data_IF_945770948174
#
_entry.id   IF_945770948174
#
_cell.length_a   1.000
_cell.length_b   1.000
_cell.length_c   1.000
_cell.angle_alpha   90.00
_cell.angle_beta   90.00
_cell.angle_gamma   90.00
#
_symmetry.space_group_name_H-M   'P 1'
#
loop_
_entity.id
_entity.type
_entity.pdbx_description
1 polymer ?
#
# COMPACT_ATOMS: atom_id res chain seq x y z
N UNK A 1 -5.17 0.45 -11.15
CA UNK A 1 -6.08 1.02 -10.05
C UNK A 1 -5.43 2.54 -10.16
N UNK A 2 -6.43 4.15 -10.25
CA UNK A 2 -6.05 4.75 -9.80
C UNK A 2 -6.59 5.55 -8.49
N UNK A 3 -6.23 6.90 -8.20
CA UNK A 3 -6.33 7.29 -7.09
C UNK A 3 -8.55 7.53 -6.62
N UNK A 4 -8.73 7.79 -7.32
CA UNK A 4 -10.15 7.87 -7.38
C UNK A 4 -10.66 6.46 -7.30
N UNK A 5 -9.94 5.44 -7.50
CA UNK A 5 -10.69 3.86 -7.41
C UNK A 5 -10.68 4.04 -5.98
N UNK A 6 -9.05 4.07 -4.76
CA UNK A 6 -9.15 3.74 -3.79
C UNK A 6 -10.05 4.52 -3.20
N UNK A 7 -10.44 5.85 -3.02
CA UNK A 7 -11.75 6.54 -2.47
C UNK A 7 -13.21 5.79 -2.70
N UNK A 8 -13.51 5.37 -3.76
CA UNK A 8 -14.37 4.12 -4.07
C UNK A 8 -14.66 3.36 -2.99
N UNK A 9 -13.24 2.80 -3.07
CA UNK A 9 -13.42 1.39 -2.32
C UNK A 9 -13.52 2.12 -0.42
N UNK A 10 -13.25 2.69 -0.10
CA UNK A 10 -13.57 3.56 1.26
C UNK A 10 -15.09 4.29 1.36
N UNK A 11 -15.28 5.09 -0.16
CA UNK A 11 -16.39 5.09 0.51
C UNK A 11 -17.98 4.32 0.40
N UNK A 12 -17.60 2.68 -0.28
CA UNK A 12 -18.16 1.55 -0.40
C UNK A 12 -17.81 0.77 0.84
N UNK A 13 -16.82 1.19 1.78
CA UNK A 13 -16.97 0.49 2.80
C UNK A 13 -16.28 -1.18 2.26
N UNK A 14 -15.07 -1.13 0.63
CA UNK A 14 -15.04 -2.95 0.29
C UNK A 14 -14.14 -3.42 1.63
N UNK A 15 -14.91 -4.37 1.89
CA UNK A 15 -14.13 -5.34 3.08
C UNK A 15 -12.76 -6.01 2.00
N UNK A 16 -11.81 -5.69 2.99
CA UNK A 16 -10.80 -6.79 2.64
C UNK A 16 -11.06 -8.58 2.55
N UNK A 17 -10.48 -8.95 1.30
CA UNK A 17 -10.75 -10.38 1.30
C UNK A 17 -8.98 -11.69 0.78
N UNK A 18 -9.18 -12.30 0.42
CA UNK A 18 -7.91 -13.11 0.71
C UNK A 18 -7.08 -12.87 -0.83
N UNK A 19 -7.64 -11.68 -1.19
CA UNK A 19 -6.94 -11.27 -3.17
C UNK A 19 -6.54 -9.92 -2.74
N UNK A 20 -7.22 -8.79 -1.39
CA UNK A 20 -7.41 -7.69 -1.56
C UNK A 20 -7.27 -7.50 0.11
N UNK A 21 -6.11 -6.93 0.39
CA UNK A 21 -5.86 -6.16 1.67
C UNK A 21 -4.90 -4.84 2.12
N UNK A 22 -5.48 -3.93 3.10
CA UNK A 22 -5.11 -2.58 2.78
C UNK A 22 -4.38 -2.59 4.22
N UNK A 23 -3.07 -1.66 3.79
CA UNK A 23 -2.10 -1.23 4.69
C UNK A 23 -1.81 0.05 5.08
N UNK A 24 -1.46 0.72 6.23
CA UNK A 24 -1.24 2.04 6.23
C UNK A 24 0.28 2.47 6.11
N UNK A 25 0.47 3.52 5.21
CA UNK A 25 1.23 4.19 4.26
C UNK A 25 2.72 3.76 5.41
N UNK A 26 2.68 3.97 6.73
CA UNK A 26 3.74 3.81 7.58
C UNK A 26 3.92 2.21 8.03
N UNK A 27 3.59 1.37 7.61
CA UNK A 27 3.75 -0.11 7.29
C UNK A 27 4.61 -0.35 6.48
N UNK A 28 5.01 0.22 5.11
CA UNK A 28 5.78 0.21 4.14
C UNK A 28 6.76 1.19 4.39
N UNK A 29 8.21 0.61 4.27
CA UNK A 29 9.36 1.09 4.81
C UNK A 29 10.64 0.59 4.16
N UNK A 30 11.99 0.87 4.50
CA UNK A 30 13.13 0.28 4.02
C UNK A 30 13.51 -0.64 5.18
N UNK A 31 13.15 -0.54 6.76
CA UNK A 31 13.58 -0.98 7.76
C UNK A 31 12.94 -2.74 7.44
N UNK A 32 13.94 -3.49 8.32
CA UNK A 32 14.09 -5.28 8.22
C UNK A 32 12.93 -5.76 8.10
N UNK A 33 12.17 -5.03 9.39
CA UNK A 33 10.98 -5.61 9.75
C UNK A 33 9.59 -5.20 8.91
N UNK A 34 9.56 -4.29 8.19
CA UNK A 34 8.75 -3.62 7.29
C UNK A 34 9.15 -4.62 5.53
N UNK A 35 10.44 -4.67 5.43
CA UNK A 35 10.87 -4.75 3.90
C UNK A 35 10.65 -6.83 4.35
N UNK A 36 10.91 -7.42 5.51
CA UNK A 36 10.12 -8.50 5.32
C UNK A 36 8.85 -9.20 5.45
N UNK A 37 7.92 -8.05 5.83
CA UNK A 37 6.55 -8.27 5.98
C UNK A 37 6.06 -8.26 5.06
N UNK A 38 6.42 -7.46 4.05
CA UNK A 38 6.49 -6.39 2.74
C UNK A 38 6.41 -7.93 1.71
N UNK A 39 7.25 -8.65 1.87
CA UNK A 39 8.27 -9.82 1.05
C UNK A 39 6.71 -11.35 1.57
N UNK A 40 6.71 -11.40 2.89
CA UNK A 40 5.30 -12.37 3.39
C UNK A 40 4.41 -12.44 2.75
N UNK A 41 3.69 -10.91 2.38
CA UNK A 41 2.50 -10.51 1.77
C UNK A 41 2.40 -10.75 0.06
N UNK A 42 3.66 -10.04 -0.21
CA UNK A 42 3.68 -10.92 -1.75
C UNK A 42 3.71 -11.92 -1.93
N UNK A 43 4.82 -12.96 -1.17
CA UNK A 43 4.37 -14.25 -1.56
C UNK A 43 3.40 -15.02 -0.81
N UNK A 44 2.17 -14.41 0.06
CA UNK A 44 1.35 -15.00 0.30
C UNK A 44 0.23 -14.79 -0.68
N UNK A 45 0.23 -13.51 -1.03
CA UNK A 45 -0.77 -13.52 -2.74
C UNK A 45 -0.27 -14.17 -3.73
N UNK A 46 1.12 -14.32 -4.13
CA UNK A 46 1.50 -15.29 -5.29
C UNK A 46 1.43 -16.71 -5.31
N UNK A 47 1.26 -16.99 -4.45
CA UNK A 47 0.85 -18.62 -3.98
C UNK A 47 -0.58 -18.43 -3.70
N UNK A 48 -1.56 -17.78 -3.53
CA UNK A 48 -3.03 -17.62 -3.75
C UNK A 48 -3.43 -17.36 -4.75
N UNK A 49 -2.82 -17.21 -5.67
CA UNK A 49 -3.83 -16.88 -7.49
C UNK A 49 -3.46 -15.48 -7.59
N UNK A 50 -2.78 -14.47 -7.21
CA UNK A 50 -2.77 -13.38 -7.00
C UNK A 50 -3.09 -12.69 -6.27
N UNK A 51 -3.30 -11.35 -6.31
CA UNK A 51 -4.24 -10.21 -5.20
C UNK A 51 -3.81 -8.64 -5.48
N UNK A 52 -4.45 -8.15 -4.73
CA UNK A 52 -4.05 -6.68 -4.77
C UNK A 52 -3.31 -5.87 -3.43
N UNK A 53 -2.05 -5.47 -3.04
CA UNK A 53 -1.71 -5.11 -1.44
C UNK A 53 -2.02 -3.18 -1.94
N UNK A 54 -2.90 -2.76 -0.98
CA UNK A 54 -2.65 -1.47 -1.14
C UNK A 54 -2.07 -0.89 0.29
N UNK A 55 -1.11 -0.61 -0.51
CA UNK A 55 -0.56 0.27 1.15
C UNK A 55 -0.82 1.76 0.85
N UNK A 56 -1.02 2.79 1.83
CA UNK A 56 -2.10 4.03 1.83
C UNK A 56 -3.45 3.67 2.70
N UNK A 57 -3.85 3.15 3.14
CA UNK A 57 -5.32 2.97 3.58
C UNK A 57 -5.00 2.63 4.89
N UNK A 58 -5.61 3.08 5.86
CA UNK A 58 -6.53 3.00 6.83
C UNK A 58 -7.14 1.82 7.10
N UNK A 59 -7.16 0.75 8.05
CA UNK A 59 -8.37 0.28 8.27
C UNK A 59 -8.41 0.77 9.75
N UNK A 60 -10.49 0.35 9.64
CA UNK A 60 -11.36 0.73 11.08
C UNK A 60 -9.96 0.14 12.71
N UNK A 61 -9.58 0.83 13.80
CA UNK A 61 -9.43 0.06 14.62
C UNK A 61 -10.17 -1.12 15.47
N UNK A 62 -11.51 -0.77 15.53
CA UNK A 62 -12.24 -1.35 16.01
C UNK A 62 -12.55 -3.06 15.26
N UNK A 63 -12.79 -4.05 16.19
CA UNK A 63 -12.89 -4.98 16.28
C UNK A 63 -14.17 -5.99 15.15
N UNK A 64 -15.28 -5.05 15.33
CA UNK A 64 -16.12 -5.45 13.92
C UNK A 64 -16.02 -4.76 13.13
N UNK A 65 -15.29 -3.95 12.56
CA UNK A 65 -14.87 -2.89 11.37
C UNK A 65 -13.37 -3.21 10.67
N UNK A 66 -12.67 -4.06 11.87
CA UNK A 66 -11.11 -3.67 11.30
C UNK A 66 -10.69 -4.27 10.01
N UNK A 67 -11.74 -4.90 8.84
CA UNK A 67 -10.88 -5.35 7.87
C UNK A 67 -11.96 -4.36 6.65
N UNK A 68 -12.95 -3.11 7.27
CA UNK A 68 -12.95 -2.20 6.53
C UNK A 68 -12.51 -1.16 6.42
N UNK A 69 -11.92 -0.85 4.94
CA UNK A 69 -11.18 0.58 4.97
C UNK A 69 -11.52 1.88 5.33
N UNK A 70 -11.02 2.77 5.94
CA UNK A 70 -11.62 3.91 7.38
C UNK A 70 -11.29 5.34 6.43
N UNK A 71 -9.81 5.59 6.04
CA UNK A 71 -9.38 6.61 5.18
C UNK A 71 -8.20 6.20 4.94
N UNK A 72 -7.37 7.60 3.87
CA UNK A 72 -6.20 7.58 3.45
C UNK A 72 -5.32 7.46 4.66
N UNK A 73 -4.37 6.87 4.68
CA UNK A 73 -3.33 6.94 5.26
C UNK A 73 -1.84 6.67 4.11
N UNK A 74 -1.36 7.80 3.72
CA UNK A 74 -0.57 7.21 2.34
C UNK A 74 1.05 7.34 3.28
N UNK A 75 1.83 6.28 2.02
CA UNK A 75 3.03 6.37 1.83
C UNK A 75 3.93 7.73 2.45
N UNK A 76 4.62 8.35 2.98
CA UNK A 76 5.49 9.73 3.80
C UNK A 76 6.75 9.23 3.20
N UNK A 77 7.16 7.94 3.27
CA UNK A 77 9.04 7.47 2.93
C UNK A 77 9.03 7.98 1.61
N UNK A 78 10.19 8.69 1.06
CA UNK A 78 9.84 9.14 0.27
C UNK A 78 11.11 8.32 -0.48
N UNK A 79 11.59 7.57 0.43
CA UNK A 79 12.74 6.76 -0.02
C UNK A 79 11.93 5.15 -0.82
N UNK A 80 10.99 4.71 -0.44
CA UNK A 80 10.45 4.04 -0.75
C UNK A 80 9.31 4.38 -2.39
N UNK A 81 10.21 4.35 -3.54
CA UNK A 81 10.08 4.46 -4.69
C UNK A 81 9.29 3.11 -5.61
N UNK A 82 8.85 3.01 -6.60
CA UNK A 82 8.14 2.23 -7.37
C UNK A 82 8.82 0.91 -7.97
N UNK A 83 10.05 1.72 -8.12
CA UNK A 83 11.28 0.89 -9.01
C UNK A 83 12.21 0.17 -7.56
N UNK A 84 12.27 0.68 -6.37
CA UNK A 84 12.53 0.20 -5.09
C UNK A 84 11.42 -1.01 -4.64
N UNK A 85 10.54 -1.43 -4.49
CA UNK A 85 9.44 -2.29 -4.44
C UNK A 85 9.77 -3.35 -5.68
N UNK A 86 9.67 -2.93 -7.37
CA UNK A 86 10.06 -3.85 -7.74
C UNK A 86 11.15 -4.44 -8.19
N UNK A 87 12.39 -3.73 -7.13
CA UNK A 87 13.90 -4.52 -7.26
C UNK A 87 13.60 -5.62 -5.63
N UNK A 88 12.90 -5.26 -5.04
CA UNK A 88 12.77 -6.34 -3.95
C UNK A 88 11.83 -7.54 -3.96
N UNK A 89 10.74 -7.11 -5.10
CA UNK A 89 10.29 -8.53 -5.01
C UNK A 89 10.66 -9.10 -6.35
N UNK A 90 11.39 -8.62 -7.06
CA UNK A 90 12.24 -9.72 -7.88
C UNK A 90 13.55 -10.09 -7.72
N UNK A 91 14.31 -9.64 -6.04
CA UNK A 91 15.39 -10.01 -5.95
C UNK A 91 15.10 -11.03 -4.92
N UNK A 92 13.65 -11.35 -4.34
CA UNK A 92 13.21 -12.22 -3.12
C UNK A 92 12.08 -13.32 -3.68
N UNK A 93 11.72 -13.01 -4.81
CA UNK A 93 11.13 -14.31 -5.47
C UNK A 93 12.16 -15.42 -6.68
N UNK A 94 11.90 -16.25 -5.92
CA UNK A 94 12.11 -17.82 -7.40
C UNK A 94 10.86 -18.82 -7.26
N UNK A 95 10.61 -19.01 -8.60
CA UNK A 95 10.44 -17.92 -9.85
C UNK A 95 10.18 -16.69 -9.71
N UNK A 96 11.06 -16.18 -10.58
CA UNK A 96 10.82 -14.59 -10.92
C UNK A 96 8.96 -14.55 -11.05
N UNK A 97 8.42 -13.50 -10.69
CA UNK A 97 7.45 -12.83 -10.83
C UNK A 97 6.80 -12.58 -12.27
N UNK A 98 6.50 -13.07 -13.54
CA UNK A 98 6.52 -12.45 -15.17
C UNK A 98 5.56 -11.14 -15.04
N UNK A 99 4.64 -11.07 -13.68
CA UNK A 99 3.62 -10.18 -13.44
C UNK A 99 3.07 -9.50 -12.37
N UNK A 100 4.29 -8.55 -12.31
CA UNK A 100 3.82 -7.56 -10.62
C UNK A 100 3.78 -6.25 -11.52
N UNK A 101 2.41 -5.75 -11.27
CA UNK A 101 1.87 -4.24 -11.12
C UNK A 101 2.37 -3.33 -9.76
N UNK A 102 2.75 -2.43 -10.12
CA UNK A 102 2.94 -1.46 -8.81
C UNK A 102 3.07 -0.15 -9.31
N UNK A 103 2.23 0.72 -8.46
CA UNK A 103 2.18 2.09 -8.79
C UNK A 103 2.09 3.25 -7.57
N UNK A 104 2.96 4.06 -7.27
CA UNK A 104 2.77 5.05 -6.07
C UNK A 104 1.76 6.24 -6.99
N UNK A 105 0.55 6.29 -5.98
CA UNK A 105 -0.64 7.14 -6.42
C UNK A 105 -0.30 8.57 -5.64
N UNK A 106 -0.05 9.25 -5.85
CA UNK A 106 -0.18 10.93 -5.21
C UNK A 106 1.20 11.08 -4.51
N UNK A 107 2.35 11.99 -5.42
CA UNK A 107 3.63 12.47 -4.08
C UNK A 107 2.64 13.93 -4.31
N UNK A 108 1.96 13.73 -3.14
CA UNK A 108 1.61 15.22 -3.01
C UNK A 108 3.28 16.39 -3.08
N UNK A 109 2.84 17.39 -3.71
CA UNK A 109 4.19 18.45 -3.66
C UNK A 109 3.82 18.91 -2.48
N UNK A 110 5.44 19.47 -1.92
CA UNK A 110 5.01 19.60 -0.38
C UNK A 110 4.10 21.30 -0.91
N UNK A 111 3.01 21.28 -0.33
CA UNK A 111 2.03 22.24 0.31
C UNK A 111 2.83 23.46 0.84
N UNK A 112 3.51 24.48 0.14
CA UNK A 112 3.74 25.51 1.01
C UNK A 112 3.09 25.94 1.95
N UNK A 113 2.85 26.16 2.93
CA UNK A 113 1.93 26.58 3.83
C UNK A 113 2.89 28.03 3.73
N UNK A 114 1.84 28.46 2.61
CA UNK A 114 1.92 30.19 2.69
C UNK A 114 1.15 30.66 3.84
N UNK A 115 1.61 30.70 4.85
CA UNK A 115 1.59 31.88 6.14
C UNK A 115 0.74 33.48 5.83
N UNK A 116 -0.32 34.05 5.90
CA UNK A 116 -1.09 34.95 5.88
C UNK A 116 0.36 35.84 5.78
N UNK A 117 0.81 36.82 4.82
CA UNK A 117 1.42 38.28 5.07
C UNK A 117 0.69 38.81 5.13
N UNK A 118 1.53 40.55 5.98
CA UNK A 118 0.82 40.99 7.13
C UNK A 118 -0.30 41.61 7.05
#
# INVERSE_FOLDING_TARGET
>A
MEYADILRLIESAQSETDLLDYKRGEALGRQNDQRDALMKEVLGFANSGGGTLIYGVATFADRARKHLPERLAPVTDATVTVEWIQQMINSNSAPRFSDVQSSLLGRAAPVALAGPSP
#
